data_IF_691110463679
#
_entry.id   IF_691110463679
#
_cell.length_a   1.000
_cell.length_b   1.000
_cell.length_c   1.000
_cell.angle_alpha   90.00
_cell.angle_beta   90.00
_cell.angle_gamma   90.00
#
_symmetry.space_group_name_H-M   'P 1'
#
loop_
_entity.id
_entity.type
_entity.pdbx_description
1 polymer ?
#
# COMPACT_ATOMS: atom_id res chain seq x y z
N UNK A 1 -11.73 -13.76 -16.33
CA UNK A 1 -11.95 -12.51 -15.08
C UNK A 1 -10.68 -11.85 -14.07
N UNK A 2 -10.46 -11.05 -13.71
CA UNK A 2 -9.07 -10.86 -13.05
C UNK A 2 -9.84 -11.05 -11.35
N UNK A 3 -8.99 -12.19 -10.81
CA UNK A 3 -9.79 -12.38 -9.28
C UNK A 3 -8.34 -12.06 -7.99
N UNK A 4 -9.19 -11.31 -7.63
CA UNK A 4 -8.51 -10.28 -6.65
C UNK A 4 -8.12 -11.19 -5.52
N UNK A 5 -8.74 -12.10 -4.82
CA UNK A 5 -8.80 -13.06 -4.30
C UNK A 5 -7.46 -14.20 -4.31
N UNK A 6 -7.43 -14.53 -5.15
CA UNK A 6 -6.07 -15.09 -5.77
C UNK A 6 -5.07 -14.49 -6.32
N UNK A 7 -5.41 -13.26 -6.30
CA UNK A 7 -4.18 -11.81 -6.28
C UNK A 7 -3.46 -11.78 -5.08
N UNK A 8 -4.49 -11.77 -4.19
CA UNK A 8 -3.78 -11.22 -3.22
C UNK A 8 -3.64 -12.55 -2.23
N UNK A 9 -3.30 -14.01 -2.42
CA UNK A 9 -2.72 -14.87 -1.36
C UNK A 9 -1.62 -14.91 -1.44
N UNK A 10 -1.23 -14.88 -0.28
CA UNK A 10 0.05 -14.58 0.42
C UNK A 10 0.91 -15.70 0.19
N UNK A 11 0.76 -16.83 -0.20
CA UNK A 11 1.33 -18.35 -1.01
C UNK A 11 2.08 -17.69 -2.20
N UNK A 12 1.17 -17.08 -3.35
CA UNK A 12 1.73 -16.52 -4.52
C UNK A 12 3.02 -15.63 -4.34
N UNK A 13 3.69 -14.96 -3.16
CA UNK A 13 4.59 -14.07 -2.88
C UNK A 13 5.24 -14.62 -1.85
N UNK A 14 5.55 -15.83 -1.29
CA UNK A 14 6.65 -15.76 -0.02
C UNK A 14 7.88 -16.84 -0.76
N UNK A 15 8.66 -15.56 -0.93
CA UNK A 15 10.11 -16.12 -1.85
C UNK A 15 10.75 -16.24 -0.44
N UNK A 16 11.91 -17.07 -0.66
CA UNK A 16 12.79 -17.50 -0.16
C UNK A 16 13.81 -16.83 1.34
N UNK A 17 13.65 -15.63 0.57
CA UNK A 17 14.30 -14.62 1.37
C UNK A 17 13.32 -13.64 2.34
N UNK A 18 12.09 -13.58 2.27
CA UNK A 18 11.11 -13.24 2.83
C UNK A 18 10.94 -14.39 3.66
N UNK A 19 10.80 -15.37 3.44
CA UNK A 19 10.41 -16.56 4.39
C UNK A 19 12.28 -16.68 5.44
N UNK A 20 13.43 -16.30 4.86
CA UNK A 20 14.23 -16.30 5.70
C UNK A 20 14.38 -15.45 6.94
N UNK A 21 13.82 -13.58 6.29
CA UNK A 21 13.75 -12.51 7.18
C UNK A 21 12.72 -12.94 8.15
N UNK A 22 11.28 -13.24 7.99
CA UNK A 22 10.96 -13.51 8.82
C UNK A 22 10.84 -14.71 10.11
N UNK A 23 11.61 -15.49 9.53
CA UNK A 23 12.04 -16.53 10.37
C UNK A 23 13.58 -15.87 11.55
N UNK A 24 14.31 -15.15 10.70
CA UNK A 24 15.17 -14.53 11.59
C UNK A 24 14.83 -13.00 12.71
N UNK A 25 13.14 -12.34 12.07
CA UNK A 25 12.63 -11.34 13.37
C UNK A 25 11.76 -12.17 14.32
N UNK A 26 11.36 -13.70 13.59
CA UNK A 26 10.89 -14.05 14.95
C UNK A 26 11.56 -14.94 15.55
N UNK A 27 12.83 -15.37 15.66
CA UNK A 27 13.60 -15.94 16.22
C UNK A 27 14.38 -14.40 17.44
N UNK A 28 14.74 -13.31 16.50
CA UNK A 28 15.45 -12.37 17.78
C UNK A 28 14.82 -11.23 18.24
N UNK A 29 13.63 -11.62 18.23
CA UNK A 29 12.25 -10.36 18.76
C UNK A 29 12.62 -9.30 17.85
N UNK A 30 12.55 -9.09 16.67
CA UNK A 30 13.16 -7.85 16.05
C UNK A 30 11.65 -7.12 16.26
N UNK A 31 11.53 -5.88 16.58
CA UNK A 31 10.38 -5.10 16.32
C UNK A 31 10.30 -4.33 15.10
N UNK A 32 10.75 -4.83 14.39
CA UNK A 32 10.46 -4.55 12.53
C UNK A 32 9.05 -5.55 11.94
N UNK A 33 8.65 -6.24 13.27
CA UNK A 33 7.59 -7.29 12.96
C UNK A 33 6.96 -7.55 11.51
N UNK A 34 7.37 -7.31 10.84
CA UNK A 34 6.71 -7.91 9.17
C UNK A 34 5.95 -8.40 9.47
N UNK A 35 4.54 -8.57 9.33
CA UNK A 35 2.99 -8.93 9.41
C UNK A 35 2.60 -8.61 7.67
N UNK A 36 2.14 -9.96 6.73
CA UNK A 36 1.38 -9.55 5.64
C UNK A 36 0.00 -9.84 6.16
N UNK A 37 -1.05 -9.22 5.90
CA UNK A 37 -2.41 -8.98 5.84
C UNK A 37 -2.82 -10.05 5.34
N UNK A 38 -3.76 -11.16 6.08
CA UNK A 38 -4.63 -12.16 4.81
C UNK A 38 -5.42 -11.57 4.13
N UNK A 39 -6.21 -11.54 3.00
CA UNK A 39 -7.37 -11.07 1.66
C UNK A 39 -8.70 -10.78 2.76
N UNK A 40 -8.67 -12.30 3.95
CA UNK A 40 -10.07 -11.95 4.49
C UNK A 40 -10.00 -10.87 5.15
N UNK A 41 -9.09 -10.51 6.00
CA UNK A 41 -8.71 -9.20 6.91
C UNK A 41 -8.79 -8.22 6.06
N UNK A 42 -8.13 -7.90 5.16
CA UNK A 42 -8.22 -6.46 4.25
C UNK A 42 -9.60 -6.55 3.95
N UNK A 43 -10.55 -7.44 3.38
CA UNK A 43 -11.40 -7.51 2.41
C UNK A 43 -12.40 -6.46 3.80
N UNK A 44 -12.28 -8.03 5.17
CA UNK A 44 -13.56 -7.54 6.55
C UNK A 44 -13.22 -5.85 6.56
N UNK A 45 -11.75 -5.18 7.24
CA UNK A 45 -11.35 -4.25 7.18
C UNK A 45 -12.20 -3.04 6.11
N UNK A 46 -12.00 -3.06 4.78
CA UNK A 46 -12.67 -2.26 3.54
C UNK A 46 -13.63 -2.14 3.51
N UNK A 47 -14.78 -3.65 3.99
CA UNK A 47 -16.04 -3.33 4.01
C UNK A 47 -16.77 -2.51 4.98
N UNK A 48 -16.14 -2.09 5.87
CA UNK A 48 -16.37 -0.89 6.92
C UNK A 48 -16.57 0.38 6.53
N UNK A 49 -15.85 0.67 5.49
CA UNK A 49 -15.39 2.07 4.71
C UNK A 49 -17.16 1.43 4.05
N UNK A 50 -17.69 3.55 4.32
CA UNK A 50 -18.77 3.97 3.56
C UNK A 50 -18.98 3.47 2.03
N UNK A 51 -20.24 3.23 1.38
CA UNK A 51 -20.05 3.26 0.04
C UNK A 51 -20.05 4.85 -0.87
N UNK A 52 -20.59 5.76 0.42
CA UNK A 52 -20.05 7.27 -0.31
C UNK A 52 -18.43 7.61 -0.20
N UNK A 53 -17.24 6.79 0.69
CA UNK A 53 -16.52 6.80 0.58
C UNK A 53 -15.48 6.28 -0.64
N UNK A 54 -16.44 5.34 -0.93
CA UNK A 54 -15.38 4.08 -1.97
C UNK A 54 -15.98 5.12 -3.17
N UNK A 55 -17.16 5.69 -3.31
CA UNK A 55 -17.63 6.32 -4.79
C UNK A 55 -16.96 7.53 -4.68
N UNK A 56 -16.78 8.47 -4.33
CA UNK A 56 -15.89 9.74 -3.59
C UNK A 56 -14.56 9.73 -4.78
N UNK A 57 -14.28 9.77 -5.97
CA UNK A 57 -13.37 10.42 -6.81
C UNK A 57 -12.03 10.85 -5.66
N UNK A 58 -12.59 11.75 -4.97
CA UNK A 58 -11.59 13.03 -4.42
C UNK A 58 -11.32 12.47 -2.75
N UNK A 59 -11.75 11.58 -2.17
CA UNK A 59 -11.45 10.63 -0.76
C UNK A 59 -9.92 10.19 -1.01
N UNK A 60 -9.19 10.61 0.09
CA UNK A 60 -8.28 9.77 -0.06
C UNK A 60 -8.11 8.60 0.84
N UNK A 61 -7.20 7.49 0.87
CA UNK A 61 -6.67 6.10 1.32
C UNK A 61 -4.98 6.55 1.97
N UNK A 62 -4.69 6.36 2.94
CA UNK A 62 -3.64 6.37 3.59
C UNK A 62 -3.52 4.75 4.42
N UNK A 63 -2.45 4.30 4.37
CA UNK A 63 -1.93 3.04 4.61
C UNK A 63 -0.72 3.45 5.27
N UNK A 64 -0.33 3.50 6.03
CA UNK A 64 0.46 4.09 7.09
C UNK A 64 2.24 2.51 7.09
N UNK A 65 1.68 1.44 6.67
CA UNK A 65 2.68 0.67 6.92
C UNK A 65 2.03 -0.70 5.76
N UNK A 66 2.46 0.22 4.67
CA UNK A 66 1.92 -1.04 3.55
C UNK A 66 2.64 -2.02 3.41
N UNK A 67 3.98 -3.01 3.58
CA UNK A 67 4.14 -3.94 3.10
C UNK A 67 4.45 -4.19 1.90
N UNK A 68 3.67 -5.49 1.59
CA UNK A 68 3.87 -5.35 -0.04
C UNK A 68 2.75 -5.04 -0.78
N UNK A 69 1.61 -4.12 -0.12
CA UNK A 69 0.56 -3.66 -0.72
C UNK A 69 -0.65 -4.33 -0.52
N UNK A 70 -1.05 -5.44 0.44
CA UNK A 70 -2.31 -5.70 0.37
C UNK A 70 -3.38 -4.94 0.70
N UNK A 71 -3.13 -3.82 1.14
CA UNK A 71 -4.99 -3.15 1.75
C UNK A 71 -4.61 -2.01 0.23
N UNK A 72 -3.15 -1.47 0.26
CA UNK A 72 -3.12 -0.71 -1.72
C UNK A 72 -3.91 -1.51 -2.73
N UNK A 73 -3.36 -2.32 -2.85
CA UNK A 73 -4.12 -3.40 -3.99
C UNK A 73 -5.44 -3.89 -3.79
N UNK A 74 -6.21 -3.96 -2.60
CA UNK A 74 -7.57 -4.27 -2.55
C UNK A 74 -8.29 -2.44 -2.48
N UNK A 75 -7.80 -1.80 -2.10
CA UNK A 75 -8.48 -0.35 -2.41
C UNK A 75 -8.61 -0.16 -3.55
N UNK A 76 -7.37 -0.02 -4.48
CA UNK A 76 -7.70 0.45 -5.94
C UNK A 76 -8.25 -0.17 -6.53
N UNK A 77 -8.50 -1.77 -6.66
CA UNK A 77 -9.03 -3.00 -6.87
C UNK A 77 -10.79 -2.39 -6.64
N UNK A 78 -11.20 -2.22 -5.95
CA UNK A 78 -12.63 -1.80 -5.50
C UNK A 78 -12.91 -0.31 -5.90
N UNK A 79 -12.26 0.50 -6.37
CA UNK A 79 -12.55 1.69 -6.77
C UNK A 79 -12.67 1.64 -8.51
N UNK A 80 -11.97 0.78 -8.80
CA UNK A 80 -11.32 0.44 -10.27
C UNK A 80 -13.13 -0.34 -10.75
N UNK A 81 -13.17 -1.17 -10.06
CA UNK A 81 -13.82 -2.42 -10.57
C UNK A 81 -15.42 -2.48 -9.98
N UNK A 82 -15.60 -2.36 -8.66
CA UNK A 82 -16.82 -1.77 -8.37
C UNK A 82 -17.18 -0.58 -7.67
N UNK A 83 -16.11 0.59 -8.00
CA UNK A 83 -16.90 1.85 -7.93
C UNK A 83 -16.64 2.67 -9.27
N UNK A 84 -16.20 1.84 -10.53
CA UNK A 84 -16.15 2.35 -11.53
C UNK A 84 -15.39 4.02 -11.56
N UNK A 85 -14.22 3.75 -10.72
CA UNK A 85 -13.26 5.39 -10.72
C UNK A 85 -12.30 5.14 -11.55
N UNK A 86 -11.80 5.65 -12.67
CA UNK A 86 -10.98 5.70 -13.46
C UNK A 86 -9.65 5.25 -12.71
N UNK A 87 -8.51 4.36 -13.20
CA UNK A 87 -7.42 4.34 -12.57
C UNK A 87 -6.33 5.10 -11.96
N UNK A 88 -6.24 6.26 -13.03
CA UNK A 88 -5.27 6.97 -12.53
C UNK A 88 -6.04 8.15 -11.74
N UNK A 89 -6.87 8.07 -11.49
CA UNK A 89 -7.59 9.19 -10.64
C UNK A 89 -7.41 8.17 -9.00
N UNK A 90 -7.95 6.91 -9.15
CA UNK A 90 -8.16 5.97 -8.15
C UNK A 90 -6.50 5.68 -7.12
N UNK A 91 -5.31 5.41 -8.43
CA UNK A 91 -4.15 5.51 -8.08
C UNK A 91 -3.62 7.17 -7.21
N UNK A 92 -3.90 7.86 -8.11
CA UNK A 92 -3.98 9.38 -7.17
C UNK A 92 -4.30 9.72 -5.69
N UNK A 93 -5.13 9.11 -5.32
CA UNK A 93 -5.48 9.53 -4.01
C UNK A 93 -5.47 8.35 -3.34
N UNK A 94 -4.18 7.37 -3.40
CA UNK A 94 -3.96 6.05 -2.56
C UNK A 94 -2.38 6.43 -2.01
N UNK A 95 -2.66 6.55 -0.78
CA UNK A 95 -1.29 7.21 -0.68
C UNK A 95 -0.53 6.21 0.70
N UNK A 96 0.96 5.88 0.77
CA UNK A 96 1.60 5.09 1.55
C UNK A 96 2.98 5.52 2.18
N UNK A 97 3.11 4.54 3.48
CA UNK A 97 4.50 5.05 3.93
C UNK A 97 4.92 3.29 4.21
N UNK A 98 6.37 2.56 3.75
CA UNK A 98 6.54 1.61 3.92
C UNK A 98 8.12 1.87 4.40
N UNK A 99 8.91 0.97 5.65
CA UNK A 99 10.32 1.36 6.15
C UNK A 99 11.06 0.57 4.75
N UNK A 100 10.62 -0.49 4.30
CA UNK A 100 11.84 -1.78 3.57
C UNK A 100 11.47 -1.46 2.05
N UNK A 101 12.51 -1.09 1.67
CA UNK A 101 12.72 -0.59 0.60
C UNK A 101 12.00 -1.83 -0.66
N UNK A 102 12.24 -3.33 -0.30
CA UNK A 102 12.06 -4.47 -0.98
C UNK A 102 10.31 -4.51 -0.79
N UNK A 103 9.82 -4.18 0.00
CA UNK A 103 8.52 -3.90 0.36
C UNK A 103 7.83 -2.93 -0.80
N UNK A 104 8.32 -1.52 -0.90
CA UNK A 104 8.46 -1.00 -2.22
C UNK A 104 7.98 -0.70 -2.97
N UNK A 105 9.22 -2.07 -3.69
CA UNK A 105 9.78 -2.03 -4.87
C UNK A 105 8.65 -3.35 -5.28
N UNK A 106 8.34 -4.63 -4.34
CA UNK A 106 7.43 -5.15 -4.64
C UNK A 106 5.50 -4.24 -4.79
N UNK A 107 5.37 -3.72 -3.70
CA UNK A 107 4.33 -3.28 -4.35
C UNK A 107 3.64 -2.70 -5.42
N UNK A 108 4.72 -1.62 -6.02
CA UNK A 108 4.77 -0.89 -7.61
C UNK A 108 4.83 -2.00 -8.10
N UNK A 109 5.48 -3.50 -8.49
CA UNK A 109 5.81 -4.20 -9.38
C UNK A 109 3.50 -4.65 -9.50
N UNK A 110 3.58 -4.86 -8.26
CA UNK A 110 2.05 -5.68 -7.94
C UNK A 110 0.71 -4.54 -8.67
N UNK A 111 0.78 -3.52 -8.06
CA UNK A 111 0.15 -2.42 -9.10
C UNK A 111 0.26 -2.54 -10.59
N UNK A 112 1.75 -2.64 -10.77
CA UNK A 112 1.55 -2.46 -12.29
C UNK A 112 1.09 -4.17 -13.07
N UNK A 113 1.15 -5.01 -12.53
CA UNK A 113 0.22 -6.29 -12.36
C UNK A 113 -1.22 -6.22 -12.72
N UNK A 114 -1.27 -5.48 -11.64
CA UNK A 114 -2.74 -5.64 -11.30
C UNK A 114 -3.88 -4.60 -12.83
N UNK A 115 -3.14 -3.47 -12.48
CA UNK A 115 -3.44 -1.87 -14.10
C UNK A 115 -3.61 -2.90 -15.14
N UNK A 116 -2.33 -3.61 -15.67
CA UNK A 116 -2.31 -4.04 -16.69
C UNK A 116 -3.58 -5.06 -16.62
N UNK A 117 -4.06 -5.63 -16.00
CA UNK A 117 -5.40 -6.67 -16.07
C UNK A 117 -6.39 -6.09 -15.90
N UNK A 118 -6.43 -5.41 -15.56
CA UNK A 118 -7.86 -4.51 -14.78
C UNK A 118 -8.07 -3.17 -15.70
N UNK A 119 -7.28 -1.96 -16.09
CA UNK A 119 -7.57 -1.03 -17.02
C UNK A 119 -6.63 -0.97 -18.37
N UNK A 120 -8.09 -0.79 -19.17
CA UNK A 120 -7.77 -1.10 -21.07
C UNK A 120 -6.81 0.36 -20.96
N UNK A 121 -6.43 1.50 -20.58
CA UNK A 121 -5.79 2.23 -20.76
C UNK A 121 -4.78 2.49 -19.92
N UNK A 122 -4.27 2.29 -19.49
CA UNK A 122 -3.52 1.93 -18.40
C UNK A 122 -1.85 2.65 -19.19
N UNK A 123 -1.08 3.36 -18.63
CA UNK A 123 0.04 3.95 -18.50
C UNK A 123 1.46 3.89 -17.78
N UNK A 124 2.28 3.03 -18.40
CA UNK A 124 3.42 2.39 -17.13
C UNK A 124 3.43 3.49 -16.37
N UNK A 125 4.09 4.46 -17.53
CA UNK A 125 5.30 5.78 -16.85
C UNK A 125 4.52 6.70 -16.37
N UNK A 126 3.10 6.92 -16.42
CA UNK A 126 2.03 7.50 -15.56
C UNK A 126 2.00 7.37 -14.27
N UNK A 127 1.37 5.81 -14.06
CA UNK A 127 1.18 5.14 -12.72
C UNK A 127 2.93 5.12 -12.14
N UNK A 128 4.41 4.82 -12.57
CA UNK A 128 5.25 5.08 -12.40
C UNK A 128 5.85 6.68 -11.28
N UNK A 129 4.90 7.42 -12.06
CA UNK A 129 4.96 9.14 -11.43
C UNK A 129 4.30 9.25 -10.14
N UNK A 130 2.68 8.62 -10.08
CA UNK A 130 2.28 8.58 -9.26
C UNK A 130 2.46 7.74 -8.21
N UNK A 131 3.35 6.97 -7.91
CA UNK A 131 4.02 5.85 -7.15
C UNK A 131 4.93 6.40 -6.71
N UNK A 132 5.73 7.36 -7.28
CA UNK A 132 6.80 7.91 -6.87
C UNK A 132 6.55 9.19 -5.88
N UNK A 133 5.66 9.48 -6.07
CA UNK A 133 4.94 10.43 -5.40
C UNK A 133 4.04 10.12 -4.04
N UNK A 134 3.51 9.24 -4.00
CA UNK A 134 2.49 8.91 -3.37
C UNK A 134 3.34 7.45 -2.19
N UNK A 135 4.12 6.50 -2.98
CA UNK A 135 4.59 5.24 -2.24
C UNK A 135 5.65 5.25 -1.72
N UNK A 136 6.13 5.81 -0.90
CA UNK A 136 7.36 6.60 -0.16
C UNK A 136 7.97 5.22 0.71
N UNK A 137 9.27 5.30 0.74
CA UNK A 137 10.01 4.50 1.62
C UNK A 137 10.58 5.03 2.41
N UNK A 138 10.14 5.22 3.96
CA UNK A 138 10.59 6.52 4.96
C UNK A 138 10.32 5.81 6.23
N UNK A 139 10.68 5.45 7.75
CA UNK A 139 10.20 5.46 8.87
C UNK A 139 8.32 6.53 9.13
N UNK A 140 7.58 5.63 9.30
CA UNK A 140 6.47 6.18 9.58
C UNK A 140 6.34 7.39 10.78
N UNK A 141 7.18 7.07 11.91
CA UNK A 141 6.92 7.97 12.89
C UNK A 141 8.02 9.07 12.76
N UNK A 142 9.10 9.56 11.74
CA UNK A 142 9.42 10.61 11.24
C UNK A 142 8.79 10.93 10.02
N UNK A 143 7.52 10.77 9.36
CA UNK A 143 7.05 11.52 8.45
C UNK A 143 5.95 11.71 8.73
N UNK A 144 5.90 13.37 7.71
CA UNK A 144 5.01 14.44 8.03
C UNK A 144 3.81 14.38 6.95
N UNK A 145 2.45 13.48 7.77
CA UNK A 145 1.37 13.13 6.71
C UNK A 145 0.67 14.36 6.20
N UNK A 146 1.09 16.07 6.80
CA UNK A 146 -0.34 16.73 6.36
C UNK A 146 0.40 17.24 5.39
N UNK A 147 2.19 17.63 5.22
CA UNK A 147 2.65 18.15 3.80
C UNK A 147 2.89 17.24 3.29
N UNK A 148 3.19 16.12 3.20
CA UNK A 148 3.43 14.98 2.60
C UNK A 148 4.63 14.59 2.46
N UNK A 149 5.99 14.88 3.50
CA UNK A 149 7.49 15.36 3.70
C UNK A 149 7.65 14.84 4.64
N UNK A 150 9.35 14.28 5.09
CA UNK A 150 10.27 14.11 5.77
C UNK A 150 9.94 15.30 6.93
N UNK A 151 9.31 14.82 8.26
CA UNK A 151 9.72 16.04 9.27
C UNK A 151 11.59 16.18 9.84
N UNK A 152 11.04 17.69 10.12
CA UNK A 152 12.10 18.18 10.15
C UNK A 152 13.31 17.96 11.46
N UNK A 153 14.13 17.80 11.76
CA UNK A 153 14.69 17.39 13.37
C UNK A 153 13.93 18.67 14.40
N UNK A 154 13.88 19.00 14.18
CA UNK A 154 12.60 20.04 15.28
C UNK A 154 11.29 19.56 15.45
N UNK A 155 10.73 19.08 14.23
CA UNK A 155 9.25 18.33 14.36
C UNK A 155 9.67 16.93 15.17
N UNK A 156 10.51 16.47 14.71
CA UNK A 156 10.73 15.09 15.73
C UNK A 156 11.47 15.14 16.81
N UNK A 157 11.55 16.33 17.55
CA UNK A 157 12.15 16.06 18.89
C UNK A 157 10.75 16.79 19.88
N UNK A 158 9.70 17.46 18.94
CA UNK A 158 9.13 17.96 19.82
C UNK A 158 7.67 16.77 19.28
N UNK A 159 7.78 15.61 18.73
CA UNK A 159 7.36 14.69 18.94
C UNK A 159 7.63 13.63 19.91
N UNK A 160 9.02 13.52 20.35
CA UNK A 160 9.66 12.90 21.13
C UNK A 160 9.00 13.26 22.63
N UNK A 161 8.46 14.40 22.83
CA UNK A 161 8.45 15.38 24.17
C UNK A 161 6.98 15.03 24.68
N UNK A 162 6.38 14.46 23.77
CA UNK A 162 4.78 13.86 24.13
C UNK A 162 5.07 12.76 24.65
#
# INVERSE_FOLDING_TARGET
>A
MFDIEEFLNLDNYATEERVKRRKINTKNNDPSGEFFTPYSIVKHMCDKVSDEDWSDPNKTFLEPSFGHGQFILFILYRRIVEYNIDWCTALSTIFGVELMEDNVAECKQRVHKMLEAIAPDYNKDKANNIMNCNFICHDFFTWNFEEWRPMTEEEIKKAKKK
#
